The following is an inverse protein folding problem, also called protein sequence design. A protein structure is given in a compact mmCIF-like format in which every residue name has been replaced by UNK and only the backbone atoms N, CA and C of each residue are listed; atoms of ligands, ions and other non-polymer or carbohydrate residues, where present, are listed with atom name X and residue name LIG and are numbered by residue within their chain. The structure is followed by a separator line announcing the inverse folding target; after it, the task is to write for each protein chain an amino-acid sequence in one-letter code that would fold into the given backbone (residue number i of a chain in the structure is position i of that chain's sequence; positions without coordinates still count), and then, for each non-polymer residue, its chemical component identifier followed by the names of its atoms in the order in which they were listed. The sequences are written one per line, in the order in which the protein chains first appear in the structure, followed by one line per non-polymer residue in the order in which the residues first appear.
data_IF_779785174165
#
_entry.id   IF_779785174165
#
_cell.length_a   1.000
_cell.length_b   1.000
_cell.length_c   1.000
_cell.angle_alpha   90.00
_cell.angle_beta   90.00
_cell.angle_gamma   90.00
#
_symmetry.space_group_name_H-M   'P 1'
#
loop_
_entity.id
_entity.type
_entity.pdbx_description
1 polymer ?
#
# COMPACT_ATOMS: atom_id res chain seq x y z
N UNK A 1 45.92 61.02 1.19
CA UNK A 1 44.65 60.54 0.79
C UNK A 1 44.55 59.54 -0.48
N UNK A 2 45.57 59.94 -1.96
CA UNK A 2 45.29 59.09 -3.25
C UNK A 2 45.53 57.88 -3.02
N UNK A 3 46.64 57.61 -2.11
CA UNK A 3 47.38 56.37 -1.61
C UNK A 3 46.60 55.42 -0.90
N UNK A 4 45.90 55.79 0.12
CA UNK A 4 45.16 55.26 1.07
C UNK A 4 43.70 54.87 0.32
N UNK A 5 43.14 55.78 -0.63
CA UNK A 5 41.80 55.16 -0.74
C UNK A 5 42.34 54.30 -1.98
N UNK A 6 43.11 54.47 -3.11
CA UNK A 6 43.82 53.06 -3.95
C UNK A 6 44.30 51.92 -3.11
N UNK A 7 44.40 51.94 -1.84
CA UNK A 7 44.74 50.25 -0.93
C UNK A 7 43.40 50.11 -0.32
N UNK A 8 42.83 50.79 -0.21
CA UNK A 8 40.85 50.69 -0.08
C UNK A 8 40.38 50.20 -1.16
N UNK A 9 40.71 50.75 -1.58
CA UNK A 9 39.88 50.12 -3.04
C UNK A 9 40.43 48.63 -3.59
N UNK A 10 41.61 48.37 -3.51
CA UNK A 10 42.09 47.57 -3.61
C UNK A 10 41.74 46.15 -2.91
N UNK A 11 41.55 46.61 -1.52
CA UNK A 11 41.24 45.65 -0.31
C UNK A 11 39.75 45.34 -0.50
N UNK A 12 38.90 46.40 -0.89
CA UNK A 12 37.40 46.19 -1.18
C UNK A 12 37.02 45.11 -2.32
N UNK A 13 37.99 45.06 -3.37
CA UNK A 13 38.04 44.08 -4.45
C UNK A 13 38.62 42.87 -4.43
N UNK A 14 39.31 42.69 -3.15
CA UNK A 14 39.90 41.21 -2.41
C UNK A 14 39.14 40.67 -2.39
N UNK A 15 37.72 41.36 -1.43
CA UNK A 15 37.05 41.16 -0.67
C UNK A 15 35.84 40.62 -1.07
N UNK A 16 35.51 41.40 -2.43
CA UNK A 16 34.21 40.74 -3.09
C UNK A 16 34.33 39.57 -3.56
N UNK A 17 35.62 38.90 -3.86
CA UNK A 17 36.12 37.88 -4.82
C UNK A 17 36.06 36.39 -3.96
N UNK A 18 35.04 36.44 -2.94
CA UNK A 18 34.80 35.34 -1.79
C UNK A 18 33.98 34.51 -3.28
N UNK A 19 34.77 33.38 -3.48
CA UNK A 19 34.04 32.40 -4.50
C UNK A 19 33.05 32.30 -4.94
N UNK A 20 32.26 32.59 -6.03
CA UNK A 20 31.35 31.98 -6.26
C UNK A 20 32.10 30.63 -6.26
N UNK A 21 31.22 29.72 -4.98
CA UNK A 21 31.72 28.57 -5.24
C UNK A 21 30.60 27.22 -6.53
N UNK A 22 31.20 26.98 -6.91
CA UNK A 22 29.71 26.09 -7.76
C UNK A 22 29.80 25.07 -6.70
N UNK A 23 28.29 24.54 -6.74
CA UNK A 23 27.77 23.73 -5.80
C UNK A 23 26.91 22.87 -6.50
N UNK A 24 27.26 21.34 -7.08
CA UNK A 24 26.49 20.52 -7.36
C UNK A 24 26.23 19.23 -6.26
N UNK A 25 24.89 19.01 -6.33
CA UNK A 25 24.15 17.81 -5.85
C UNK A 25 24.17 16.66 -6.43
N UNK A 26 24.75 15.35 -6.67
CA UNK A 26 25.05 14.21 -6.81
C UNK A 26 24.10 13.40 -5.88
N UNK A 27 23.75 12.14 -6.10
CA UNK A 27 22.91 11.10 -5.81
C UNK A 27 24.39 10.25 -5.46
N UNK A 28 24.53 9.89 -4.48
CA UNK A 28 25.58 8.65 -3.97
C UNK A 28 25.85 7.73 -4.60
N UNK A 29 26.53 7.06 -5.14
CA UNK A 29 26.94 6.08 -6.39
C UNK A 29 26.69 6.42 -7.95
N UNK A 30 26.20 7.81 -8.06
CA UNK A 30 25.35 7.95 -9.72
C UNK A 30 26.83 8.25 -10.34
N UNK A 31 26.21 7.39 -11.63
CA UNK A 31 27.91 7.83 -12.88
C UNK A 31 27.49 8.74 -13.96
N UNK A 32 28.72 8.50 -14.32
CA UNK A 32 28.20 9.67 -15.60
C UNK A 32 27.91 11.39 -15.59
N UNK A 33 28.25 11.60 -14.02
CA UNK A 33 27.93 13.42 -13.48
C UNK A 33 29.34 14.13 -14.16
N UNK A 34 28.77 15.69 -14.84
CA UNK A 34 29.49 16.35 -15.06
C UNK A 34 28.82 17.65 -13.81
N UNK A 35 30.24 18.52 -13.87
CA UNK A 35 30.37 19.40 -13.43
C UNK A 35 30.22 20.63 -14.06
N UNK A 36 29.96 22.04 -13.98
CA UNK A 36 30.32 23.12 -14.28
C UNK A 36 31.49 23.48 -13.11
N UNK A 37 32.25 24.07 -13.63
CA UNK A 37 33.85 25.20 -12.85
C UNK A 37 33.87 26.15 -13.36
N UNK A 38 33.81 27.69 -12.79
CA UNK A 38 34.23 28.71 -13.44
C UNK A 38 35.45 29.09 -13.11
N UNK A 39 36.84 28.69 -13.83
CA UNK A 39 38.04 29.62 -13.48
C UNK A 39 38.57 30.96 -14.28
N UNK A 40 38.99 31.39 -13.27
CA UNK A 40 39.59 32.55 -13.34
C UNK A 40 41.14 32.77 -13.39
N UNK A 41 40.94 34.45 -14.09
CA UNK A 41 42.46 34.32 -14.68
C UNK A 41 42.88 34.89 -13.03
N UNK A 42 44.38 35.04 -12.68
CA UNK A 42 44.95 34.95 -11.58
C UNK A 42 45.53 36.44 -11.13
N UNK A 43 45.40 37.75 -11.96
CA UNK A 43 46.16 38.51 -11.52
C UNK A 43 44.91 40.20 -11.94
N UNK A 44 43.65 39.43 -13.12
CA UNK A 44 43.13 40.03 -13.27
C UNK A 44 41.11 39.98 -12.87
N UNK A 45 41.18 38.68 -12.34
CA UNK A 45 39.83 37.57 -11.86
C UNK A 45 38.86 37.85 -12.78
N UNK A 46 39.22 38.60 -14.63
CA UNK A 46 38.30 37.88 -15.54
C UNK A 46 37.87 36.50 -15.61
N UNK A 47 37.08 35.75 -16.32
CA UNK A 47 37.15 34.32 -16.97
C UNK A 47 38.44 34.43 -17.61
N UNK A 48 39.24 33.00 -17.02
CA UNK A 48 40.36 32.58 -18.06
C UNK A 48 39.87 31.38 -19.48
N UNK A 49 40.58 32.14 -20.30
CA UNK A 49 39.89 31.39 -21.38
C UNK A 49 40.84 30.77 -22.34
N UNK A 50 41.00 29.22 -23.02
CA UNK A 50 41.96 28.86 -23.95
C UNK A 50 42.44 27.75 -22.95
N UNK A 51 42.05 27.63 -21.99
CA UNK A 51 42.26 26.24 -21.53
C UNK A 51 41.64 24.87 -22.20
N UNK A 52 43.20 24.31 -22.15
CA UNK A 52 42.26 22.76 -22.96
C UNK A 52 42.96 21.55 -21.62
N UNK A 53 42.46 20.23 -22.00
CA UNK A 53 43.28 19.30 -20.95
C UNK A 53 44.23 19.06 -20.82
N UNK A 54 45.15 19.05 -22.02
CA UNK A 54 46.67 19.24 -21.99
C UNK A 54 47.10 20.58 -21.59
N UNK A 55 46.61 21.56 -21.07
CA UNK A 55 47.35 23.00 -20.69
C UNK A 55 48.75 22.34 -20.03
N UNK A 56 49.71 23.36 -20.30
CA UNK A 56 51.04 22.87 -19.68
C UNK A 56 50.85 23.11 -17.84
N UNK A 57 50.83 22.14 -17.27
CA UNK A 57 50.70 22.63 -15.62
C UNK A 57 49.84 22.27 -15.25
N UNK A 58 48.24 22.32 -16.18
CA UNK A 58 46.94 21.58 -15.42
C UNK A 58 46.99 20.40 -14.47
N UNK A 59 46.96 20.70 -13.54
CA UNK A 59 46.20 18.93 -12.74
C UNK A 59 44.61 19.45 -11.90
N UNK A 60 44.06 18.64 -12.16
CA UNK A 60 42.88 18.49 -11.21
C UNK A 60 42.90 17.48 -10.68
N UNK A 61 42.46 17.39 -9.45
CA UNK A 61 42.09 16.62 -8.21
C UNK A 61 40.76 16.40 -7.29
N UNK A 62 40.58 15.06 -7.27
CA UNK A 62 39.01 15.13 -6.38
C UNK A 62 39.97 14.59 -5.01
N UNK A 63 38.96 15.26 -3.62
CA UNK A 63 38.91 14.53 -2.20
C UNK A 63 38.19 14.37 -1.68
N UNK A 64 37.91 12.72 -1.30
CA UNK A 64 36.38 12.58 -0.68
C UNK A 64 36.60 13.36 1.13
N UNK A 65 35.45 13.40 1.20
CA UNK A 65 35.52 14.08 2.88
C UNK A 65 36.06 12.51 3.31
N UNK A 66 36.97 12.58 4.33
CA UNK A 66 37.29 11.68 5.16
C UNK A 66 38.43 10.51 4.72
N UNK A 67 38.72 10.69 3.62
CA UNK A 67 39.98 9.88 2.66
C UNK A 67 41.12 10.87 3.16
N UNK A 68 42.57 9.57 3.23
CA UNK A 68 43.58 9.66 3.91
C UNK A 68 44.38 11.10 2.29
N UNK A 69 43.97 10.56 1.35
CA UNK A 69 44.66 11.34 0.35
C UNK A 69 43.80 12.06 -0.84
N UNK A 70 43.93 13.22 -1.48
CA UNK A 70 43.23 13.25 -2.48
C UNK A 70 43.67 12.53 -3.94
N UNK A 71 43.22 12.48 -4.38
CA UNK A 71 43.38 11.75 -6.09
C UNK A 71 43.13 12.48 -7.45
N UNK A 72 44.52 12.49 -8.01
CA UNK A 72 44.44 12.88 -9.52
C UNK A 72 43.38 12.69 -10.18
N UNK A 73 43.24 13.74 -11.16
CA UNK A 73 42.02 13.09 -12.00
C UNK A 73 43.03 13.04 -13.01
N UNK A 74 42.96 12.01 -14.15
CA UNK A 74 43.54 12.25 -15.70
C UNK A 74 42.65 12.99 -16.47
N UNK A 75 42.83 13.65 -17.05
CA UNK A 75 42.31 14.79 -17.82
C UNK A 75 42.40 14.35 -19.39
N UNK A 76 41.20 14.41 -19.62
CA UNK A 76 41.34 14.00 -20.59
C UNK A 76 40.18 14.61 -22.13
N UNK A 77 40.13 14.62 -23.23
CA UNK A 77 39.10 15.59 -24.41
C UNK A 77 38.19 14.88 -23.86
N UNK A 78 37.12 15.85 -24.24
CA UNK A 78 35.46 15.26 -24.03
C UNK A 78 34.38 15.76 -25.10
N UNK A 79 33.27 15.85 -25.09
CA UNK A 79 32.40 16.51 -26.40
C UNK A 79 31.61 16.95 -25.21
N UNK A 80 31.41 18.52 -25.50
CA UNK A 80 30.47 19.14 -24.25
C UNK A 80 29.28 18.37 -24.32
N UNK A 81 28.70 18.10 -22.86
CA UNK A 81 27.55 17.39 -22.33
C UNK A 81 27.23 16.37 -22.74
N UNK A 82 28.94 15.49 -22.71
CA UNK A 82 28.77 14.25 -22.70
C UNK A 82 29.60 13.77 -21.96
N UNK A 83 29.60 12.44 -20.89
CA UNK A 83 30.41 12.45 -20.00
C UNK A 83 31.67 11.38 -20.92
N UNK A 84 32.84 11.84 -20.35
CA UNK A 84 33.96 11.50 -19.94
C UNK A 84 35.13 11.12 -18.93
N UNK A 85 35.34 9.98 -18.71
CA UNK A 85 36.29 10.13 -17.06
C UNK A 85 37.38 11.51 -17.02
N UNK A 86 37.12 12.36 -16.36
CA UNK A 86 38.33 13.13 -16.22
C UNK A 86 38.41 13.95 -17.77
N UNK A 87 37.06 14.21 -18.50
CA UNK A 87 36.73 14.73 -19.12
C UNK A 87 37.28 16.70 -19.18
N UNK A 88 37.37 17.34 -19.69
CA UNK A 88 37.63 18.83 -19.41
C UNK A 88 37.40 19.51 -21.00
N UNK A 89 36.50 20.23 -20.79
CA UNK A 89 35.86 20.91 -21.83
C UNK A 89 35.47 22.71 -21.54
N UNK A 90 35.98 23.38 -22.64
CA UNK A 90 35.42 24.99 -22.17
C UNK A 90 33.78 25.24 -22.92
N UNK A 91 33.02 25.15 -21.92
CA UNK A 91 31.39 25.51 -22.30
C UNK A 91 31.21 26.41 -23.25
N UNK A 92 31.59 27.76 -22.98
CA UNK A 92 31.61 28.88 -24.24
C UNK A 92 32.63 29.54 -23.95
N UNK A 93 33.65 29.79 -24.81
CA UNK A 93 35.11 30.97 -24.55
C UNK A 93 34.44 32.59 -25.14
N UNK A 94 33.58 32.46 -25.20
CA UNK A 94 33.26 33.80 -26.43
C UNK A 94 32.45 34.44 -25.51
N UNK A 95 31.13 33.96 -25.35
CA UNK A 95 29.72 34.63 -24.04
C UNK A 95 29.73 34.14 -22.69
N UNK A 96 30.51 33.10 -22.50
CA UNK A 96 30.89 32.75 -20.89
C UNK A 96 32.28 32.28 -20.33
N UNK A 97 33.02 33.64 -20.55
CA UNK A 97 34.32 33.41 -20.59
C UNK A 97 34.48 32.98 -19.13
N UNK A 98 35.50 31.74 -19.21
CA UNK A 98 36.02 31.29 -17.52
C UNK A 98 34.36 30.02 -17.26
N UNK A 99 33.81 29.70 -17.96
CA UNK A 99 32.69 28.42 -17.85
C UNK A 99 33.57 27.31 -18.39
N UNK A 100 33.49 26.06 -18.19
CA UNK A 100 34.14 24.84 -18.04
C UNK A 100 33.44 23.88 -17.66
N UNK A 101 33.33 22.62 -18.16
CA UNK A 101 32.61 21.42 -17.81
C UNK A 101 34.20 20.11 -17.80
N UNK A 102 33.91 19.66 -15.98
CA UNK A 102 34.57 18.50 -16.02
C UNK A 102 34.20 17.71 -15.65
N UNK A 103 33.96 16.28 -16.33
CA UNK A 103 33.83 14.86 -16.12
C UNK A 103 34.43 14.43 -14.66
N UNK A 104 33.41 13.82 -14.00
CA UNK A 104 33.56 13.66 -12.28
C UNK A 104 34.02 12.00 -12.79
N UNK A 105 35.12 11.78 -11.99
CA UNK A 105 35.61 10.00 -12.01
C UNK A 105 34.45 9.60 -11.40
N UNK A 106 33.82 8.60 -11.71
CA UNK A 106 32.87 7.56 -11.20
C UNK A 106 33.05 7.52 -9.67
N UNK A 107 34.39 7.10 -9.83
CA UNK A 107 35.33 6.51 -8.12
C UNK A 107 35.05 7.83 -7.32
N UNK A 108 34.90 9.33 -7.40
CA UNK A 108 34.96 9.95 -6.72
C UNK A 108 33.38 10.32 -6.24
N UNK A 109 32.20 9.14 -6.70
CA UNK A 109 31.03 9.27 -6.59
C UNK A 109 30.69 8.54 -5.64
N UNK A 110 31.30 7.22 -5.16
CA UNK A 110 30.39 5.96 -4.51
C UNK A 110 30.07 6.70 -3.57
N UNK A 111 29.74 5.35 -3.11
CA UNK A 111 28.88 5.37 -1.30
C UNK A 111 29.93 5.58 -0.31
N UNK A 112 29.67 6.13 0.80
CA UNK A 112 30.53 6.08 1.76
C UNK A 112 31.22 7.17 2.69
N UNK A 113 30.61 8.81 1.95
CA UNK A 113 31.27 9.80 1.85
C UNK A 113 30.07 10.87 1.55
N UNK A 114 29.70 11.88 2.04
CA UNK A 114 28.76 13.30 2.01
C UNK A 114 29.01 14.11 0.74
N UNK A 115 30.73 14.32 0.52
CA UNK A 115 30.70 15.13 -0.27
C UNK A 115 32.06 15.16 -0.88
N UNK A 116 32.28 15.34 -1.61
CA UNK A 116 33.63 15.35 -2.32
C UNK A 116 34.42 17.06 -3.13
N UNK A 117 35.37 17.34 -2.88
CA UNK A 117 35.89 18.50 -3.35
C UNK A 117 36.59 18.15 -4.66
N UNK A 118 36.23 19.23 -5.71
CA UNK A 118 37.18 19.08 -7.17
C UNK A 118 37.98 20.24 -7.02
N UNK A 119 39.35 19.82 -7.08
CA UNK A 119 40.30 20.99 -6.88
C UNK A 119 41.28 21.18 -8.05
N UNK A 120 41.68 22.07 -8.80
CA UNK A 120 42.42 22.21 -10.26
C UNK A 120 43.17 23.48 -10.08
N UNK A 121 44.71 23.35 -10.65
CA UNK A 121 45.65 24.08 -10.40
C UNK A 121 46.87 24.29 -11.45
N UNK A 122 47.43 24.66 -11.53
CA UNK A 122 49.24 24.84 -11.97
C UNK A 122 49.05 25.35 -13.81
N UNK A 123 48.02 25.33 -14.08
CA UNK A 123 47.94 26.44 -15.55
C UNK A 123 48.86 27.90 -15.53
N UNK A 124 49.28 28.00 -16.15
CA UNK A 124 49.62 29.50 -16.43
C UNK A 124 48.17 30.60 -16.14
N UNK A 125 48.72 31.64 -15.49
CA UNK A 125 47.56 32.90 -15.24
C UNK A 125 46.13 31.63 -15.09
N UNK A 126 46.14 30.68 -14.04
CA UNK A 126 44.92 30.38 -13.76
C UNK A 126 44.95 30.44 -12.39
N UNK A 127 43.88 31.10 -11.55
CA UNK A 127 43.01 31.10 -9.88
C UNK A 127 42.92 29.42 -9.74
N UNK A 128 43.45 28.98 -8.63
CA UNK A 128 42.99 27.88 -8.21
C UNK A 128 41.28 27.96 -8.08
N UNK A 129 41.04 26.77 -8.44
CA UNK A 129 39.27 26.25 -8.40
C UNK A 129 39.40 25.35 -7.38
N UNK A 130 38.49 25.87 -6.81
CA UNK A 130 37.59 24.28 -6.02
C UNK A 130 36.14 24.74 -6.25
N UNK A 131 35.38 23.49 -6.11
CA UNK A 131 34.26 22.93 -6.35
C UNK A 131 33.85 22.00 -5.33
N UNK A 132 32.82 22.06 -4.82
CA UNK A 132 32.12 20.70 -4.02
C UNK A 132 30.88 20.48 -4.62
N UNK A 133 31.30 19.11 -4.58
CA UNK A 133 30.32 18.45 -5.05
C UNK A 133 29.06 17.73 -3.48
N UNK A 134 27.85 17.95 -3.68
CA UNK A 134 27.69 17.04 -2.19
C UNK A 134 26.68 15.65 -2.59
N UNK A 135 27.16 14.71 -1.75
CA UNK A 135 26.56 13.90 -1.82
C UNK A 135 25.44 13.36 -1.47
N UNK A 136 23.84 13.65 -1.76
CA UNK A 136 22.73 13.03 -1.14
C UNK A 136 22.61 11.81 -1.28
N UNK A 137 21.86 11.03 -0.66
CA UNK A 137 21.24 9.48 -0.58
C UNK A 137 20.31 9.69 -1.87
N UNK A 138 19.35 10.55 -1.70
CA UNK A 138 18.03 10.40 -2.41
C UNK A 138 18.42 12.20 -3.53
N UNK A 139 17.94 11.96 -4.38
CA UNK A 139 17.51 13.83 -5.64
C UNK A 139 16.19 13.93 -5.25
N UNK A 140 15.39 15.45 -5.32
CA UNK A 140 13.94 15.40 -5.07
C UNK A 140 13.38 14.64 -6.43
N UNK A 141 13.84 13.86 -7.46
CA UNK A 141 13.61 13.53 -8.48
C UNK A 141 13.56 12.08 -7.98
N UNK A 142 14.08 11.23 -7.40
CA UNK A 142 13.72 9.75 -6.60
C UNK A 142 12.44 9.78 -5.94
N UNK A 143 11.57 10.79 -5.55
CA UNK A 143 10.75 10.66 -4.34
C UNK A 143 9.69 10.15 -5.31
N UNK A 144 9.37 10.46 -6.65
CA UNK A 144 8.30 9.63 -7.13
C UNK A 144 8.24 7.62 -7.47
N UNK A 145 10.26 7.69 -7.28
CA UNK A 145 10.12 6.45 -7.27
C UNK A 145 10.07 5.31 -6.31
N UNK A 146 10.12 5.79 -5.21
CA UNK A 146 9.39 4.81 -3.93
C UNK A 146 8.38 4.24 -3.56
N UNK A 147 7.11 4.74 -4.32
CA UNK A 147 5.71 4.27 -4.88
C UNK A 147 6.55 3.09 -5.49
N UNK A 148 7.59 2.89 -6.32
CA UNK A 148 7.79 1.45 -6.60
C UNK A 148 6.39 1.23 -8.25
N UNK A 149 7.51 0.41 -9.10
CA UNK A 149 6.37 0.26 -10.11
C UNK A 149 5.17 -1.02 -9.59
N UNK A 150 5.19 -1.24 -8.23
CA UNK A 150 3.86 -1.87 -7.96
C UNK A 150 4.26 -1.46 -6.63
N UNK A 151 3.08 -0.89 -5.61
CA UNK A 151 3.50 -0.59 -4.11
C UNK A 151 3.82 -1.82 -3.43
N UNK A 152 5.48 -2.56 -3.59
CA UNK A 152 5.36 -3.54 -2.88
C UNK A 152 6.21 -3.60 -1.93
N UNK A 153 6.23 -1.99 -1.62
CA UNK A 153 7.70 -1.35 -0.27
C UNK A 153 6.72 -0.93 0.67
N UNK A 154 5.13 -0.93 0.70
CA UNK A 154 4.65 -0.26 1.86
C UNK A 154 4.32 -1.44 2.90
N UNK A 155 5.31 -1.99 3.95
CA UNK A 155 4.18 -2.86 4.54
C UNK A 155 3.58 -2.19 5.75
N UNK A 156 3.97 -1.18 5.45
CA UNK A 156 2.99 -0.59 6.83
C UNK A 156 2.68 1.00 6.27
N UNK A 157 1.69 2.08 6.25
CA UNK A 157 1.71 3.17 6.39
C UNK A 157 1.03 4.05 7.45
N UNK A 158 1.54 4.61 8.40
CA UNK A 158 1.37 5.42 9.26
C UNK A 158 1.90 6.68 9.03
N UNK A 159 0.27 7.57 9.09
CA UNK A 159 0.27 8.65 8.70
C UNK A 159 -0.62 9.39 10.23
N UNK A 160 0.12 9.10 11.18
CA UNK A 160 -0.65 10.04 12.45
C UNK A 160 -1.32 11.20 12.09
N UNK A 161 -2.95 11.46 12.29
CA UNK A 161 -3.77 12.42 11.78
C UNK A 161 -4.06 12.95 11.13
N UNK A 162 -4.02 11.93 9.56
CA UNK A 162 -3.89 12.15 8.27
C UNK A 162 -5.23 11.01 7.69
N UNK A 163 -6.36 11.99 6.79
CA UNK A 163 -7.10 11.18 6.46
C UNK A 163 -6.70 10.37 5.15
N UNK A 164 -6.57 8.96 4.74
CA UNK A 164 -6.63 8.37 3.23
C UNK A 164 -6.77 7.94 2.78
N UNK A 165 -7.25 8.68 1.49
CA UNK A 165 -8.12 8.49 0.55
C UNK A 165 -7.70 7.48 -0.29
N UNK A 166 -8.33 6.10 -0.18
CA UNK A 166 -7.89 4.52 -1.25
C UNK A 166 -8.88 5.28 -2.42
N UNK A 167 -8.23 5.40 -3.53
CA UNK A 167 -8.79 5.47 -4.84
C UNK A 167 -8.74 3.76 -5.29
N UNK A 168 -9.46 2.98 -4.74
CA UNK A 168 -8.84 1.79 -5.19
C UNK A 168 -9.30 0.17 -4.37
N UNK A 169 -9.00 -0.97 -4.79
CA UNK A 169 -9.71 -1.96 -3.98
C UNK A 169 -8.65 -2.32 -2.63
N UNK A 170 -8.83 -2.88 -1.53
CA UNK A 170 -8.40 -3.84 -0.40
C UNK A 170 -8.65 -4.59 -0.55
N UNK A 171 -7.24 -5.93 -0.87
CA UNK A 171 -7.56 -6.68 -1.06
C UNK A 171 -7.37 -7.51 -0.02
N UNK A 172 -7.22 -7.41 1.11
CA UNK A 172 -7.40 -8.32 2.64
C UNK A 172 -8.43 -7.96 3.41
N UNK A 173 -7.62 -8.30 4.68
CA UNK A 173 -9.10 -8.18 6.32
C UNK A 173 -8.47 -6.61 6.65
N UNK A 174 -9.73 -6.08 6.51
CA UNK A 174 -10.11 -4.80 6.97
C UNK A 174 -10.01 -4.88 8.45
N UNK A 175 -9.13 -4.32 9.23
CA UNK A 175 -9.34 -5.05 11.00
C UNK A 175 -10.66 -3.98 11.35
N UNK A 176 -11.34 -3.08 11.64
CA UNK A 176 -12.27 -1.94 11.22
C UNK A 176 -12.52 -1.36 10.22
N UNK A 177 -13.88 -1.39 9.78
CA UNK A 177 -14.83 0.00 9.41
C UNK A 177 -15.28 0.87 10.05
N UNK A 178 -14.90 1.94 9.85
CA UNK A 178 -15.82 3.26 10.76
C UNK A 178 -17.83 3.37 10.23
N UNK A 179 -17.94 3.93 11.05
CA UNK A 179 -19.90 4.00 10.61
C UNK A 179 -19.63 4.58 9.71
N UNK A 180 -20.74 3.93 8.98
CA UNK A 180 -21.07 4.13 7.46
C UNK A 180 -20.12 3.81 6.23
N UNK A 181 -18.96 3.30 6.66
CA UNK A 181 -18.17 3.18 6.03
C UNK A 181 -18.51 1.70 5.15
N UNK A 182 -19.52 0.55 5.06
CA UNK A 182 -19.90 0.25 4.14
C UNK A 182 -21.53 1.01 4.13
N UNK A 183 -21.71 1.12 2.94
CA UNK A 183 -22.91 1.91 2.36
C UNK A 183 -23.41 0.85 1.35
N UNK A 184 -24.98 0.86 0.73
CA UNK A 184 -25.50 -0.14 -0.43
C UNK A 184 -24.77 -0.03 -1.71
N UNK A 185 -23.96 0.97 -1.75
CA UNK A 185 -23.07 1.43 -3.44
C UNK A 185 -21.95 0.61 -3.16
N UNK A 186 -21.44 0.29 -1.79
CA UNK A 186 -19.98 -0.37 -1.32
C UNK A 186 -19.81 -1.86 -1.37
N UNK A 187 -21.26 -2.31 -1.79
CA UNK A 187 -21.46 -3.85 -1.95
C UNK A 187 -21.86 -4.31 -3.71
N UNK A 188 -20.87 -4.69 -3.94
CA UNK A 188 -21.28 -5.21 -5.23
C UNK A 188 -22.64 -6.14 -5.36
N UNK A 189 -23.66 -5.66 -6.92
CA UNK A 189 -24.54 -6.85 -7.04
C UNK A 189 -24.01 -8.04 -6.56
N UNK A 190 -25.02 -8.62 -5.94
CA UNK A 190 -24.66 -10.34 -5.61
C UNK A 190 -23.31 -10.57 -4.77
N UNK A 191 -22.95 -8.97 -3.82
CA UNK A 191 -21.84 -9.99 -3.14
C UNK A 191 -22.25 -10.60 -2.05
N UNK A 192 -23.42 -10.10 -1.56
CA UNK A 192 -24.45 -11.00 -0.32
C UNK A 192 -25.73 -11.51 -0.96
N UNK A 193 -25.91 -12.35 -1.48
CA UNK A 193 -26.95 -13.10 -2.19
C UNK A 193 -27.74 -14.26 -1.06
N UNK A 194 -28.81 -14.21 -1.48
CA UNK A 194 -29.90 -15.03 -0.52
C UNK A 194 -29.03 -16.71 0.04
N UNK A 195 -28.60 -17.27 -1.35
CA UNK A 195 -27.47 -18.72 -1.30
C UNK A 195 -26.97 -18.49 0.14
N UNK A 196 -25.88 -17.83 0.40
CA UNK A 196 -24.75 -16.89 1.50
C UNK A 196 -25.21 -16.63 2.80
N UNK A 197 -26.42 -16.76 2.57
CA UNK A 197 -27.25 -16.02 4.17
C UNK A 197 -27.90 -17.20 4.49
N UNK A 198 -28.45 -18.23 3.40
CA UNK A 198 -29.44 -19.29 3.70
C UNK A 198 -29.07 -20.78 4.48
N UNK A 199 -27.51 -21.04 4.16
CA UNK A 199 -26.78 -21.96 4.89
C UNK A 199 -26.81 -21.50 6.03
N UNK A 200 -26.84 -20.94 7.15
CA UNK A 200 -27.21 -20.25 8.04
C UNK A 200 -28.34 -20.35 9.01
N UNK A 201 -29.54 -20.06 8.22
CA UNK A 201 -30.79 -20.65 8.63
C UNK A 201 -31.48 -21.99 8.32
N UNK A 202 -31.02 -22.43 7.22
CA UNK A 202 -30.91 -23.96 7.26
C UNK A 202 -30.63 -24.96 8.12
N UNK A 203 -29.33 -24.59 8.55
CA UNK A 203 -28.35 -25.43 9.20
C UNK A 203 -28.78 -25.45 10.99
N UNK A 204 -29.55 -23.64 11.00
CA UNK A 204 -30.13 -23.32 12.97
C UNK A 204 -31.49 -23.78 12.87
N UNK A 205 -32.12 -24.13 11.56
CA UNK A 205 -33.30 -24.45 11.77
C UNK A 205 -33.86 -26.13 11.68
N UNK A 206 -33.05 -26.78 11.27
CA UNK A 206 -32.77 -28.16 11.33
C UNK A 206 -33.78 -28.99 11.09
N UNK A 207 -35.00 -28.38 10.88
CA UNK A 207 -36.69 -29.21 11.44
C UNK A 207 -37.67 -29.46 10.53
N UNK A 208 -37.04 -28.58 9.06
CA UNK A 208 -37.91 -28.18 7.96
C UNK A 208 -37.63 -29.13 6.46
N UNK A 209 -36.98 -30.64 6.92
CA UNK A 209 -36.85 -31.36 5.72
C UNK A 209 -38.82 -32.05 5.60
N UNK A 210 -39.53 -31.78 5.25
CA UNK A 210 -40.79 -32.89 5.05
C UNK A 210 -41.43 -33.31 6.35
N UNK A 211 -42.31 -32.78 6.59
CA UNK A 211 -43.53 -33.22 7.33
C UNK A 211 -44.65 -34.09 6.42
N UNK A 212 -44.20 -35.10 6.05
CA UNK A 212 -45.63 -35.74 5.44
C UNK A 212 -46.89 -36.17 6.28
N UNK A 213 -47.93 -34.85 5.45
CA UNK A 213 -49.24 -34.95 6.40
C UNK A 213 -49.98 -35.83 5.14
N UNK A 214 -49.92 -37.30 5.45
CA UNK A 214 -51.28 -38.43 4.54
C UNK A 214 -52.22 -37.84 5.82
N UNK A 215 -53.26 -36.68 5.04
CA UNK A 215 -54.47 -36.92 5.70
C UNK A 215 -55.62 -37.49 5.11
N UNK A 216 -56.02 -38.81 5.75
CA UNK A 216 -57.15 -39.55 5.60
C UNK A 216 -58.24 -38.86 6.53
N UNK A 217 -58.84 -38.10 6.16
CA UNK A 217 -60.02 -38.13 7.23
C UNK A 217 -60.47 -38.17 8.40
N UNK A 218 -59.29 -36.74 8.95
CA UNK A 218 -59.23 -35.60 10.27
C UNK A 218 -58.78 -34.78 10.08
N UNK A 219 -59.19 -33.41 10.60
CA UNK A 219 -58.05 -32.09 10.88
C UNK A 219 -57.09 -32.84 11.90
N UNK A 220 -55.45 -33.16 11.71
CA UNK A 220 -54.55 -33.30 12.21
C UNK A 220 -53.76 -31.25 12.87
N UNK A 221 -54.11 -31.10 14.01
CA UNK A 221 -53.63 -29.61 13.92
C UNK A 221 -52.30 -30.12 14.41
N UNK A 222 -51.25 -29.33 13.76
CA UNK A 222 -49.50 -29.38 14.21
C UNK A 222 -49.11 -27.64 14.68
N UNK A 223 -48.79 -27.83 16.16
CA UNK A 223 -48.47 -26.40 16.54
C UNK A 223 -47.12 -26.64 16.68
N UNK A 224 -46.88 -25.75 16.12
CA UNK A 224 -44.45 -25.37 16.44
C UNK A 224 -45.02 -24.26 17.02
N UNK A 225 -43.82 -24.38 18.48
CA UNK A 225 -43.42 -23.30 19.25
C UNK A 225 -42.26 -22.82 19.92
N UNK A 226 -42.15 -22.67 20.56
CA UNK A 226 -40.03 -22.44 20.39
C UNK A 226 -39.43 -23.55 21.20
N UNK A 227 -40.71 -24.31 21.74
CA UNK A 227 -40.12 -25.13 23.24
C UNK A 227 -40.29 -26.63 22.03
N UNK A 228 -40.66 -27.21 21.13
CA UNK A 228 -40.96 -27.76 19.93
C UNK A 228 -42.08 -28.10 19.29
N UNK A 229 -42.01 -29.59 18.11
CA UNK A 229 -43.61 -29.50 17.54
C UNK A 229 -44.02 -30.27 18.63
N UNK A 230 -45.11 -30.18 19.12
CA UNK A 230 -46.56 -30.28 19.50
C UNK A 230 -47.84 -31.23 18.41
N UNK A 231 -48.05 -32.21 19.28
CA UNK A 231 -49.14 -33.07 17.87
C UNK A 231 -50.45 -33.29 19.16
N UNK A 232 -51.60 -32.54 19.15
CA UNK A 232 -52.58 -32.86 19.47
C UNK A 232 -53.48 -33.53 19.23
N UNK A 233 -54.29 -34.79 19.07
CA UNK A 233 -55.62 -35.38 18.47
C UNK A 233 -56.48 -34.35 19.75
N UNK A 234 -57.34 -33.62 18.54
CA UNK A 234 -58.72 -33.16 18.25
C UNK A 234 -59.60 -34.30 19.29
N UNK A 235 -59.39 -35.54 19.42
CA UNK A 235 -60.28 -36.03 19.64
C UNK A 235 -60.32 -37.07 21.02
N UNK A 236 -59.22 -36.28 21.83
CA UNK A 236 -58.61 -37.16 23.09
C UNK A 236 -59.94 -36.12 24.16
N UNK A 237 -60.40 -37.61 25.12
CA UNK A 237 -61.53 -37.31 25.62
C UNK A 237 -63.11 -37.10 25.20
N UNK A 238 -63.12 -37.93 23.96
CA UNK A 238 -64.28 -37.32 23.33
C UNK A 238 -64.96 -39.42 23.73
N UNK A 239 -66.23 -39.65 23.05
CA UNK A 239 -66.20 -41.10 23.41
C UNK A 239 -66.56 -41.32 21.79
N UNK A 240 -66.36 -42.28 21.73
CA UNK A 240 -66.31 -43.49 20.39
C UNK A 240 -67.83 -43.97 20.80
N UNK A 241 -68.92 -43.72 19.56
CA UNK A 241 -70.29 -44.57 20.38
C UNK A 241 -70.64 -45.33 18.84
N UNK A 242 -70.71 -46.68 19.20
CA UNK A 242 -71.21 -47.79 17.96
C UNK A 242 -72.25 -48.25 18.63
N UNK A 243 -73.98 -48.26 18.26
CA UNK A 243 -75.01 -48.80 18.17
C UNK A 243 -74.92 -47.91 19.65
N UNK A 244 -75.48 -48.46 20.82
CA UNK A 244 -75.62 -48.21 21.93
C UNK A 244 -74.27 -47.93 22.77
N UNK A 245 -73.42 -48.68 22.37
CA UNK A 245 -71.70 -48.76 23.32
C UNK A 245 -71.46 -47.38 22.94
N UNK A 246 -71.01 -47.23 24.20
CA UNK A 246 -70.11 -46.07 23.96
C UNK A 246 -68.28 -46.38 24.92
N UNK A 247 -66.88 -45.85 24.56
CA UNK A 247 -65.78 -46.29 25.09
C UNK A 247 -65.22 -44.84 24.82
N UNK A 248 -64.48 -44.43 25.66
CA UNK A 248 -63.34 -43.22 25.58
C UNK A 248 -62.57 -43.11 24.66
N UNK A 249 -61.72 -42.24 24.32
CA UNK A 249 -60.58 -42.14 23.26
C UNK A 249 -59.88 -41.22 24.51
N UNK A 250 -58.81 -42.79 25.32
CA UNK A 250 -57.40 -41.87 26.26
C UNK A 250 -56.43 -41.84 25.12
N UNK A 251 -55.25 -41.20 25.83
CA UNK A 251 -54.43 -41.04 25.37
C UNK A 251 -53.43 -42.09 25.94
N UNK A 252 -52.95 -42.85 24.82
CA UNK A 252 -51.44 -43.32 24.68
C UNK A 252 -49.97 -42.90 25.24
N UNK A 253 -49.44 -43.73 25.82
CA UNK A 253 -48.45 -43.20 26.22
C UNK A 253 -47.12 -42.75 25.04
N UNK A 254 -46.48 -41.79 25.05
CA UNK A 254 -45.83 -40.93 24.16
C UNK A 254 -45.25 -41.64 23.14
N UNK A 255 -45.40 -41.62 21.96
CA UNK A 255 -44.83 -42.67 20.98
C UNK A 255 -46.03 -44.32 20.33
N UNK A 256 -46.87 -44.26 20.26
CA UNK A 256 -48.08 -44.69 19.90
C UNK A 256 -49.52 -43.90 19.64
N UNK A 257 -49.58 -44.84 18.47
CA UNK A 257 -51.26 -44.19 18.07
C UNK A 257 -52.58 -44.43 19.35
N UNK A 258 -53.26 -43.11 19.29
CA UNK A 258 -54.45 -43.32 20.77
C UNK A 258 -55.21 -44.27 19.92
N UNK A 259 -55.07 -45.71 21.01
CA UNK A 259 -55.85 -46.77 21.13
C UNK A 259 -57.40 -46.60 21.66
N UNK A 260 -58.47 -47.20 20.88
CA UNK A 260 -59.93 -47.40 22.23
C UNK A 260 -59.34 -48.67 23.02
N UNK A 261 -59.51 -48.63 23.81
CA UNK A 261 -58.92 -49.88 25.01
C UNK A 261 -60.00 -50.44 25.08
N UNK A 262 -59.29 -52.00 24.20
CA UNK A 262 -60.38 -52.79 24.70
C UNK A 262 -60.49 -54.01 25.83
N UNK A 263 -60.74 -53.46 26.52
CA UNK A 263 -60.22 -54.60 27.77
C UNK A 263 -60.84 -56.09 27.76
N UNK A 264 -59.77 -57.13 28.03
CA UNK A 264 -59.79 -58.21 27.34
C UNK A 264 -61.07 -58.82 28.41
N UNK A 265 -61.92 -58.77 29.46
CA UNK A 265 -62.92 -59.21 29.58
C UNK A 265 -64.49 -58.71 29.53
N UNK A 266 -64.01 -58.11 28.42
CA UNK A 266 -65.62 -56.84 27.49
C UNK A 266 -65.08 -56.63 26.38
N UNK A 267 -64.60 -57.63 25.60
CA UNK A 267 -64.66 -57.59 23.75
C UNK A 267 -65.35 -56.62 23.33
N UNK A 268 -65.69 -56.16 22.24
CA UNK A 268 -66.57 -55.45 21.44
C UNK A 268 -67.89 -56.68 20.78
N UNK A 269 -69.01 -56.70 21.69
CA UNK A 269 -70.12 -57.39 20.78
C UNK A 269 -69.85 -57.25 18.87
N UNK A 270 -69.44 -58.77 18.49
CA UNK A 270 -69.34 -58.83 17.06
C UNK A 270 -70.29 -57.79 16.28
N UNK A 271 -69.19 -56.77 15.44
CA UNK A 271 -69.57 -55.93 14.65
C UNK A 271 -70.57 -55.93 14.24
N UNK A 272 -72.04 -55.37 14.59
CA UNK A 272 -73.27 -55.17 14.13
C UNK A 272 -72.53 -54.67 12.07
N UNK A 273 -73.03 -56.02 10.93
CA UNK A 273 -72.15 -55.94 9.94
C UNK A 273 -72.66 -54.22 9.14
N UNK A 274 -73.08 -53.08 9.51
CA UNK A 274 -73.32 -52.36 8.83
C UNK A 274 -73.53 -50.67 9.61
N UNK A 275 -72.51 -50.91 11.07
CA UNK A 275 -72.61 -49.76 12.28
C UNK A 275 -71.31 -48.92 11.41
N UNK A 276 -71.81 -47.54 11.55
CA UNK A 276 -71.00 -45.81 11.26
C UNK A 276 -70.99 -45.85 12.44
N UNK A 277 -69.65 -46.36 13.29
CA UNK A 277 -69.31 -45.61 14.65
C UNK A 277 -69.35 -43.67 14.70
N UNK A 278 -69.47 -43.34 15.39
CA UNK A 278 -69.38 -41.65 15.41
C UNK A 278 -68.90 -41.26 17.03
N UNK A 279 -68.12 -40.18 16.60
CA UNK A 279 -66.95 -39.45 17.78
C UNK A 279 -67.90 -38.61 18.23
N UNK A 280 -68.43 -38.48 19.39
CA UNK A 280 -69.03 -37.11 20.33
C UNK A 280 -68.78 -36.74 21.45
N UNK A 281 -68.59 -35.94 21.81
CA UNK A 281 -68.55 -35.36 23.30
C UNK A 281 -69.69 -35.76 23.96
#
# INVERSE_FOLDING_TARGET
MKKTVKILIFIIALMISTSAYSEVTVKKGATSQLAEVYVTHSTTGAGLTGLVYNAAGLTCYYYRSGAASSTVISLATMTLGTWATGGFIVVDGTNMPGMYQIGIPNAALITGTEGVKLYCQGAADMKQLITTVNLVDNIESDTYTRIGTAGAGLTNIDLPNQTMDITGSISGSIGSVGSGGITATSIATDAITDTKITDTLEKRMGWVAAIDLTSNAGTFVLSLNSEGVSVTNQFRGMKLYCGNESREIVASASGTPDTVTTEPFNPWPAAPTSSTCTVRN
#
